data_IF_006086372614
#
_entry.id   IF_006086372614
#
_cell.length_a   1.000
_cell.length_b   1.000
_cell.length_c   1.000
_cell.angle_alpha   90.00
_cell.angle_beta   90.00
_cell.angle_gamma   90.00
#
_symmetry.space_group_name_H-M   'P 1'
#
loop_
_entity.id
_entity.type
_entity.pdbx_description
1 polymer ?
#
# COMPACT_ATOMS: atom_id res chain seq x y z
N UNK A 1 -7.63 19.39 20.34
CA UNK A 1 -6.71 17.92 20.30
C UNK A 1 -7.12 17.36 18.86
N UNK A 2 -6.10 17.18 18.42
CA UNK A 2 -6.35 16.62 16.40
C UNK A 2 -5.97 14.83 16.92
N UNK A 3 -7.35 13.62 16.12
CA UNK A 3 -7.06 12.77 16.53
C UNK A 3 -6.57 12.16 15.08
N UNK A 4 -6.27 10.44 15.24
CA UNK A 4 -6.24 10.01 14.16
C UNK A 4 -7.46 9.60 13.22
N UNK A 5 -7.30 9.58 11.92
CA UNK A 5 -8.35 9.34 10.93
C UNK A 5 -9.18 8.42 11.15
N UNK A 6 -10.21 8.25 11.13
CA UNK A 6 -11.04 6.89 11.41
C UNK A 6 -10.76 5.56 10.09
N UNK A 7 -10.14 4.79 10.56
CA UNK A 7 -9.60 3.51 9.72
C UNK A 7 -8.09 4.01 9.68
N UNK A 8 -7.26 4.43 10.08
CA UNK A 8 -6.19 5.03 10.54
C UNK A 8 -5.31 4.84 11.50
N UNK A 9 -5.32 3.80 12.65
CA UNK A 9 -4.69 3.69 13.68
C UNK A 9 -2.67 3.45 14.00
N UNK A 10 -2.73 4.17 14.76
CA UNK A 10 -1.63 3.66 15.33
C UNK A 10 -1.37 2.23 16.00
N UNK A 11 0.14 1.78 15.70
CA UNK A 11 0.53 0.28 16.04
C UNK A 11 1.64 0.55 16.99
N UNK A 12 1.10 0.14 17.99
CA UNK A 12 1.49 0.27 19.68
C UNK A 12 1.71 -0.78 20.49
N UNK A 13 2.51 -0.96 21.02
CA UNK A 13 2.91 -1.98 22.43
C UNK A 13 2.98 -3.22 21.59
N UNK A 14 1.77 -4.43 22.18
CA UNK A 14 1.80 -5.64 21.61
C UNK A 14 1.05 -5.88 20.21
N UNK A 15 0.86 -5.29 19.74
CA UNK A 15 0.10 -5.05 18.41
C UNK A 15 1.63 -4.59 17.35
N UNK A 16 2.00 -3.69 18.25
CA UNK A 16 3.37 -3.52 17.30
C UNK A 16 4.18 -4.68 17.06
N UNK A 17 4.34 -5.44 18.14
CA UNK A 17 5.41 -6.71 18.52
C UNK A 17 4.40 -7.88 17.61
N UNK A 18 3.31 -8.15 17.72
CA UNK A 18 3.21 -9.39 16.72
C UNK A 18 2.81 -8.74 15.40
N UNK A 19 2.83 -7.56 15.12
CA UNK A 19 2.88 -7.25 13.31
C UNK A 19 4.41 -7.31 13.20
N UNK A 20 5.15 -7.01 13.65
CA UNK A 20 6.63 -7.05 13.38
C UNK A 20 7.18 -8.43 13.66
N UNK A 21 6.71 -9.82 14.49
CA UNK A 21 6.78 -11.23 14.33
C UNK A 21 6.35 -11.83 13.03
N UNK A 22 5.31 -11.47 12.48
CA UNK A 22 4.72 -12.16 11.28
C UNK A 22 5.28 -11.69 10.13
N UNK A 23 5.76 -10.25 9.91
CA UNK A 23 6.72 -9.76 8.96
C UNK A 23 8.19 -10.24 8.88
N UNK A 24 8.77 -10.14 9.68
CA UNK A 24 10.54 -11.45 10.36
C UNK A 24 9.70 -12.64 9.92
N UNK A 25 9.01 -13.49 10.22
CA UNK A 25 8.72 -14.72 10.12
C UNK A 25 8.53 -14.99 7.96
N UNK A 26 7.82 -13.92 7.49
CA UNK A 26 7.25 -14.20 6.17
C UNK A 26 8.71 -13.58 5.43
N UNK A 27 9.59 -12.84 5.97
CA UNK A 27 10.82 -12.40 5.09
C UNK A 27 11.56 -13.74 5.21
N UNK A 28 12.03 -14.09 6.97
CA UNK A 28 12.97 -15.03 6.55
C UNK A 28 12.29 -16.56 5.82
N UNK A 29 11.25 -17.00 5.10
CA UNK A 29 10.67 -17.74 4.43
C UNK A 29 11.49 -17.01 3.24
N UNK A 30 10.52 -16.08 2.99
CA UNK A 30 11.13 -15.62 1.77
C UNK A 30 12.37 -15.58 1.07
N UNK A 31 13.42 -14.90 2.13
CA UNK A 31 14.93 -15.24 1.63
C UNK A 31 15.24 -16.56 1.86
N UNK A 32 14.94 -17.76 2.26
CA UNK A 32 15.67 -18.72 2.16
C UNK A 32 14.94 -19.18 0.48
N UNK A 33 14.15 -18.99 0.07
CA UNK A 33 13.80 -19.52 -1.44
C UNK A 33 14.35 -18.18 -2.07
N UNK A 34 15.13 -17.48 -2.01
CA UNK A 34 16.05 -16.74 -3.02
C UNK A 34 15.17 -15.34 -3.34
N UNK A 35 13.92 -15.00 -2.83
CA UNK A 35 13.37 -13.72 -2.58
C UNK A 35 14.64 -12.63 -1.79
N UNK A 36 14.46 -11.29 -3.08
CA UNK A 36 15.31 -10.17 -2.14
C UNK A 36 14.12 -8.81 -1.89
N UNK A 37 14.50 -8.54 -0.94
CA UNK A 37 13.17 -7.29 -0.46
C UNK A 37 13.37 -5.87 -1.52
N UNK A 38 12.00 -5.54 -1.80
CA UNK A 38 11.91 -4.64 -2.81
C UNK A 38 11.30 -3.67 -1.89
N UNK A 39 11.17 -2.37 -2.01
CA UNK A 39 10.12 -1.13 -1.60
C UNK A 39 9.73 -0.29 -2.53
N UNK A 40 8.54 -0.54 -2.92
CA UNK A 40 7.87 0.41 -4.50
C UNK A 40 7.62 1.69 -3.41
N UNK A 41 7.08 3.10 -4.50
CA UNK A 41 6.87 3.88 -3.91
C UNK A 41 5.25 3.97 -3.14
N UNK A 42 4.78 4.49 -2.45
CA UNK A 42 3.67 4.77 -1.94
C UNK A 42 2.47 5.61 -2.76
N UNK A 43 2.93 6.35 -3.71
CA UNK A 43 1.87 6.82 -4.37
C UNK A 43 2.46 7.26 -5.84
N UNK A 44 1.85 6.75 -6.70
CA UNK A 44 2.00 6.73 -8.06
C UNK A 44 1.18 6.67 -9.33
N UNK A 45 1.26 7.29 -10.41
CA UNK A 45 0.09 7.16 -11.44
C UNK A 45 -0.87 6.36 -11.07
N UNK A 46 -2.25 7.48 -11.02
CA UNK A 46 -3.70 6.58 -11.10
C UNK A 46 -3.62 5.48 -12.27
N UNK A 47 -3.45 6.18 -13.59
CA UNK A 47 -3.33 4.86 -14.61
C UNK A 47 -3.05 3.88 -14.96
N UNK A 48 -1.47 3.33 -13.49
CA UNK A 48 -1.20 2.29 -13.36
C UNK A 48 -1.83 1.52 -12.91
N UNK A 49 -2.74 1.52 -12.01
CA UNK A 49 -3.91 0.69 -11.43
C UNK A 49 -5.43 0.59 -12.17
N UNK A 50 -5.79 1.43 -12.49
CA UNK A 50 -6.85 1.95 -13.62
C UNK A 50 -6.57 0.46 -14.65
N UNK A 51 -5.32 0.44 -15.36
CA UNK A 51 -5.06 -0.52 -15.99
C UNK A 51 -4.85 -2.00 -15.53
N UNK A 52 -4.66 -2.10 -14.76
CA UNK A 52 -4.24 -3.34 -13.59
C UNK A 52 -4.93 -4.26 -13.09
N UNK A 53 -6.27 -2.93 -13.02
CA UNK A 53 -6.80 -4.23 -11.33
C UNK A 53 -8.48 -4.07 -12.44
N UNK A 54 -8.41 -3.45 -13.55
CA UNK A 54 -9.69 -3.23 -14.27
C UNK A 54 -10.63 -2.02 -13.71
N UNK A 55 -10.76 -1.41 -14.95
CA UNK A 55 -11.69 -0.25 -14.86
C UNK A 55 -13.05 -0.69 -14.15
N UNK A 56 -13.59 -1.55 -14.21
CA UNK A 56 -15.05 -2.22 -13.37
C UNK A 56 -14.69 -2.87 -12.03
N UNK A 57 -13.93 -2.58 -11.34
CA UNK A 57 -13.28 -3.17 -10.05
C UNK A 57 -13.94 -2.04 -8.78
N UNK A 58 -14.31 -2.31 -7.80
CA UNK A 58 -14.75 -2.22 -6.64
C UNK A 58 -13.10 -0.87 -6.10
N UNK A 59 -11.89 -1.75 -6.55
CA UNK A 59 -10.71 -0.61 -5.90
C UNK A 59 -10.85 0.54 -6.86
N UNK A 60 -10.84 0.46 -8.11
CA UNK A 60 -11.03 1.40 -9.11
C UNK A 60 -12.20 2.50 -8.90
N UNK A 61 -13.31 2.23 -8.76
CA UNK A 61 -15.02 2.97 -8.58
C UNK A 61 -14.94 3.32 -7.66
N UNK A 62 -14.44 2.94 -6.19
CA UNK A 62 -14.70 3.70 -4.72
C UNK A 62 -13.75 3.57 -3.76
N UNK A 63 -12.54 2.69 -3.99
CA UNK A 63 -11.34 2.86 -2.96
C UNK A 63 -9.93 3.72 -2.89
N UNK A 64 -9.94 3.68 -4.46
CA UNK A 64 -9.05 4.05 -4.27
C UNK A 64 -8.76 5.74 -3.65
N UNK A 65 -7.70 6.32 -2.86
CA UNK A 65 -7.21 7.75 -2.27
C UNK A 65 -6.31 8.39 -3.73
N UNK A 66 -7.21 9.21 -4.80
CA UNK A 66 -6.35 9.59 -5.37
C UNK A 66 -7.05 11.63 -5.55
N UNK A 67 -5.91 12.14 -6.02
CA UNK A 67 -5.64 13.53 -6.09
C UNK A 67 -4.77 14.16 -7.09
N UNK A 68 -4.69 15.13 -7.21
CA UNK A 68 -4.43 16.17 -7.97
C UNK A 68 -2.52 17.00 -7.40
N UNK A 69 -1.64 16.43 -7.75
CA UNK A 69 -0.35 16.51 -6.82
C UNK A 69 0.20 17.94 -7.47
N UNK A 70 1.09 18.88 -6.87
CA UNK A 70 1.25 20.13 -6.93
C UNK A 70 1.86 20.05 -8.57
N UNK A 71 2.03 19.54 -9.23
CA UNK A 71 2.88 19.08 -10.21
C UNK A 71 1.83 18.58 -11.18
N UNK A 72 0.52 19.08 -10.74
CA UNK A 72 -0.69 18.61 -11.97
C UNK A 72 -1.02 17.38 -12.60
N UNK A 73 -0.21 16.70 -11.69
CA UNK A 73 -0.35 15.03 -11.92
C UNK A 73 -1.69 14.49 -11.33
N UNK A 74 -2.28 13.42 -11.94
CA UNK A 74 -3.25 12.64 -11.15
C UNK A 74 -2.44 11.48 -10.95
N UNK A 75 -2.36 11.19 -9.31
CA UNK A 75 -1.64 10.60 -8.83
C UNK A 75 -2.81 10.16 -7.63
N UNK A 76 -2.60 8.42 -6.77
CA UNK A 76 -3.08 7.74 -5.93
C UNK A 76 -2.11 7.04 -5.13
N UNK A 77 -2.57 7.14 -3.92
CA UNK A 77 -2.16 5.82 -2.77
C UNK A 77 -2.15 5.02 -3.12
N UNK A 78 -0.77 3.42 -3.08
CA UNK A 78 -0.99 2.34 -3.55
C UNK A 78 -2.05 2.01 -3.16
N UNK A 79 -3.36 1.32 -3.70
CA UNK A 79 -4.00 0.33 -3.30
C UNK A 79 -3.92 -1.24 -3.26
N UNK A 80 -2.97 -1.71 -3.83
CA UNK A 80 -2.30 -3.11 -4.08
C UNK A 80 -1.01 -3.33 -4.12
N UNK A 81 0.19 -4.29 -3.88
CA UNK A 81 1.22 -4.34 -4.24
C UNK A 81 2.25 -4.70 -5.66
N UNK A 82 1.14 -5.67 -6.06
CA UNK A 82 1.26 -5.91 -7.83
C UNK A 82 1.34 -5.41 -8.94
N UNK A 83 0.40 -3.88 -9.15
CA UNK A 83 0.70 -3.20 -10.19
C UNK A 83 1.93 -2.86 -10.51
N UNK A 84 2.73 -2.11 -9.63
CA UNK A 84 3.83 -1.40 -8.90
C UNK A 84 5.21 -2.33 -9.16
N UNK A 85 5.04 -3.56 -8.99
CA UNK A 85 6.27 -4.22 -9.69
C UNK A 85 6.47 -4.71 -10.91
#
# INVERSE_FOLDING_TARGET
MINALKGMKDLLDKDAYYYEKVIKTCEEVAKNYGFTFINTPHLELCTLFKRSVGESSDIVGKEMYEFIDKGENHVCMRPEGTAGV
#
